data_IF_896556859473
#
_entry.id   IF_896556859473
#
_cell.length_a   1.000
_cell.length_b   1.000
_cell.length_c   1.000
_cell.angle_alpha   90.00
_cell.angle_beta   90.00
_cell.angle_gamma   90.00
#
_symmetry.space_group_name_H-M   'P 1'
#
loop_
_entity.id
_entity.type
_entity.pdbx_description
1 polymer ?
#
# COMPACT_ATOMS: atom_id res chain seq x y z
N UNK A 1 6.10 -4.19 -73.58
CA UNK A 1 6.48 -3.32 -73.54
C UNK A 1 6.30 -2.55 -72.76
N UNK A 2 6.82 -2.48 -71.76
CA UNK A 2 7.85 -1.55 -70.77
C UNK A 2 7.20 -0.63 -70.38
N UNK A 3 6.43 -0.79 -68.58
CA UNK A 3 6.33 0.53 -68.22
C UNK A 3 7.95 0.53 -67.29
N UNK A 4 8.67 1.90 -67.74
CA UNK A 4 9.62 2.55 -66.90
C UNK A 4 9.24 2.95 -65.32
N UNK A 5 10.36 1.86 -64.67
CA UNK A 5 9.82 1.95 -63.26
C UNK A 5 11.34 3.36 -62.94
N UNK A 6 10.95 4.41 -61.98
CA UNK A 6 11.44 5.44 -62.17
C UNK A 6 12.40 5.28 -61.06
N UNK A 7 13.50 6.38 -60.72
CA UNK A 7 14.73 6.06 -60.28
C UNK A 7 14.44 6.34 -58.49
N UNK A 8 14.78 5.74 -57.98
CA UNK A 8 14.94 6.20 -56.46
C UNK A 8 16.20 6.66 -56.58
N UNK A 9 15.99 7.60 -55.63
CA UNK A 9 17.18 7.97 -55.32
C UNK A 9 18.03 7.46 -54.58
N UNK A 10 19.24 7.48 -54.69
CA UNK A 10 20.61 6.80 -53.79
C UNK A 10 20.63 8.05 -52.67
N UNK A 11 19.73 7.11 -51.53
CA UNK A 11 20.40 7.35 -50.05
C UNK A 11 21.05 7.04 -49.58
N UNK A 12 22.28 8.52 -49.69
CA UNK A 12 23.61 8.96 -49.58
C UNK A 12 23.76 7.61 -47.72
N UNK A 13 24.55 6.54 -48.11
CA UNK A 13 25.23 5.38 -47.17
C UNK A 13 25.78 5.65 -46.33
N UNK A 14 26.17 7.31 -46.16
CA UNK A 14 27.31 7.79 -45.36
C UNK A 14 26.15 8.55 -43.78
N UNK A 15 25.44 8.86 -44.08
CA UNK A 15 24.47 9.29 -42.87
C UNK A 15 24.24 8.21 -41.95
N UNK A 16 23.52 7.21 -41.91
CA UNK A 16 23.65 6.05 -41.07
C UNK A 16 24.51 5.85 -40.37
N UNK A 17 25.69 5.85 -40.88
CA UNK A 17 26.84 5.52 -40.23
C UNK A 17 27.16 6.61 -39.01
N UNK A 18 26.65 8.05 -38.91
CA UNK A 18 26.70 8.38 -38.12
C UNK A 18 26.53 7.92 -36.19
N UNK A 19 25.48 7.02 -36.53
CA UNK A 19 24.53 6.76 -35.16
C UNK A 19 24.82 5.54 -34.79
N UNK A 20 25.81 4.58 -34.92
CA UNK A 20 26.65 3.60 -34.33
C UNK A 20 27.97 3.50 -34.75
N UNK A 21 29.28 4.42 -34.08
CA UNK A 21 30.74 4.65 -34.57
C UNK A 21 31.56 3.83 -34.14
N UNK A 22 30.59 2.43 -32.91
CA UNK A 22 31.50 1.72 -32.40
C UNK A 22 31.26 0.13 -32.56
N UNK A 23 30.92 -0.20 -34.06
CA UNK A 23 30.38 -1.80 -34.42
C UNK A 23 31.79 -2.32 -35.72
N UNK A 24 32.84 -2.60 -35.16
CA UNK A 24 33.67 -3.58 -35.67
C UNK A 24 32.77 -3.99 -36.51
N UNK A 25 33.17 -4.47 -38.15
CA UNK A 25 32.16 -5.06 -39.24
C UNK A 25 33.05 -6.47 -39.06
N UNK A 26 32.81 -7.56 -38.33
CA UNK A 26 33.06 -8.79 -38.46
C UNK A 26 32.16 -9.62 -37.55
N UNK A 27 31.43 -10.00 -38.28
CA UNK A 27 30.60 -11.80 -37.72
C UNK A 27 29.05 -11.99 -38.06
N UNK A 28 28.82 -12.70 -38.95
CA UNK A 28 27.36 -13.74 -39.72
C UNK A 28 26.34 -13.21 -38.49
N UNK A 29 25.13 -13.12 -38.80
CA UNK A 29 23.58 -13.01 -38.63
C UNK A 29 23.82 -14.21 -37.39
N UNK A 30 23.91 -13.51 -35.88
CA UNK A 30 23.39 -15.17 -35.20
C UNK A 30 22.01 -15.28 -34.94
N UNK A 31 21.60 -15.94 -35.47
CA UNK A 31 20.62 -17.10 -35.25
C UNK A 31 20.47 -16.94 -34.11
N UNK A 32 19.81 -16.64 -33.17
CA UNK A 32 19.39 -17.20 -31.45
C UNK A 32 18.01 -17.49 -31.93
N UNK A 33 18.57 -19.02 -32.00
CA UNK A 33 16.90 -19.72 -31.63
C UNK A 33 16.28 -18.95 -30.74
N UNK A 34 14.91 -18.45 -30.38
CA UNK A 34 14.38 -18.01 -29.64
C UNK A 34 13.94 -19.49 -28.71
N UNK A 35 13.86 -19.86 -27.51
CA UNK A 35 12.91 -21.10 -26.86
C UNK A 35 12.25 -21.39 -27.33
N UNK A 36 11.12 -22.13 -27.66
CA UNK A 36 9.93 -21.76 -27.71
C UNK A 36 9.25 -21.86 -25.94
N UNK A 37 8.26 -20.81 -26.06
CA UNK A 37 7.98 -20.46 -25.02
C UNK A 37 7.39 -21.47 -24.50
N UNK A 38 7.61 -22.31 -23.04
CA UNK A 38 6.47 -22.92 -22.15
C UNK A 38 5.08 -22.42 -22.65
N UNK A 39 3.99 -23.67 -22.62
CA UNK A 39 3.05 -22.85 -22.71
C UNK A 39 2.26 -22.80 -21.32
N UNK A 40 2.07 -21.35 -21.57
CA UNK A 40 1.92 -20.42 -20.04
C UNK A 40 0.37 -21.52 -19.75
N UNK A 41 0.59 -21.55 -18.19
CA UNK A 41 0.04 -22.53 -17.58
C UNK A 41 -1.37 -21.75 -17.46
N UNK A 42 -2.02 -21.61 -18.46
CA UNK A 42 -3.35 -20.59 -18.02
C UNK A 42 -4.07 -21.09 -16.78
N UNK A 43 -4.22 -21.07 -15.73
CA UNK A 43 -4.78 -20.88 -14.39
C UNK A 43 -6.54 -21.15 -14.62
N UNK A 44 -6.61 -22.36 -15.12
CA UNK A 44 -8.15 -22.04 -15.11
C UNK A 44 -8.72 -21.40 -14.00
N UNK A 45 -9.26 -20.68 -14.42
CA UNK A 45 -9.92 -19.89 -13.67
C UNK A 45 -11.56 -20.32 -13.28
N UNK A 46 -11.84 -21.08 -12.09
CA UNK A 46 -12.85 -21.93 -11.52
C UNK A 46 -14.38 -20.97 -12.42
N UNK A 47 -15.11 -21.83 -12.98
CA UNK A 47 -16.08 -21.88 -12.98
C UNK A 47 -17.36 -21.27 -12.67
N UNK A 48 -17.42 -20.06 -13.12
CA UNK A 48 -18.70 -18.63 -12.13
C UNK A 48 -17.87 -17.70 -11.71
N UNK A 49 -16.25 -17.56 -11.75
CA UNK A 49 -15.89 -16.53 -11.13
C UNK A 49 -15.70 -15.51 -12.33
N UNK A 50 -16.22 -14.35 -12.20
CA UNK A 50 -15.88 -13.56 -13.42
C UNK A 50 -15.53 -12.06 -13.07
N UNK A 51 -14.26 -11.67 -13.54
CA UNK A 51 -13.34 -10.69 -13.05
C UNK A 51 -13.54 -9.31 -12.87
N UNK A 52 -15.28 -8.71 -13.06
CA UNK A 52 -15.78 -7.90 -12.95
C UNK A 52 -16.47 -7.88 -11.48
N UNK A 53 -16.63 -9.28 -10.89
CA UNK A 53 -17.33 -9.26 -9.82
C UNK A 53 -16.83 -9.52 -8.99
N UNK A 54 -15.17 -9.71 -9.18
CA UNK A 54 -13.94 -9.43 -8.25
C UNK A 54 -13.66 -8.19 -7.95
N UNK A 55 -13.19 -7.18 -8.49
CA UNK A 55 -13.30 -6.06 -8.27
C UNK A 55 -14.20 -5.31 -7.52
N UNK A 56 -15.68 -5.72 -7.99
CA UNK A 56 -16.42 -4.83 -7.13
C UNK A 56 -16.51 -5.36 -5.41
N UNK A 57 -16.27 -6.96 -5.52
CA UNK A 57 -15.94 -7.48 -3.85
C UNK A 57 -15.15 -6.75 -3.43
N UNK A 58 -13.80 -6.37 -4.06
CA UNK A 58 -12.66 -5.85 -3.43
C UNK A 58 -13.01 -4.87 -2.81
N UNK A 59 -13.32 -4.00 -4.17
CA UNK A 59 -13.79 -2.49 -3.75
C UNK A 59 -14.71 -2.05 -2.52
N UNK A 60 -16.50 -3.27 -2.46
CA UNK A 60 -16.49 -3.31 -1.18
C UNK A 60 -16.20 -4.00 -0.08
N UNK A 61 -15.04 -4.48 0.31
CA UNK A 61 -14.05 -4.74 0.97
C UNK A 61 -13.11 -3.48 1.62
N UNK A 62 -12.56 -3.00 0.72
CA UNK A 62 -12.24 -1.66 0.98
C UNK A 62 -12.60 -0.73 1.66
N UNK A 63 -13.71 -0.07 0.85
CA UNK A 63 -15.10 0.55 1.69
C UNK A 63 -15.18 0.18 2.66
N UNK A 64 -15.64 -1.11 3.11
CA UNK A 64 -16.01 -1.04 4.42
C UNK A 64 -14.67 -1.22 5.16
N UNK A 65 -13.04 -1.66 5.21
CA UNK A 65 -11.90 -1.59 5.82
C UNK A 65 -12.10 -0.36 6.51
N UNK A 66 -12.38 1.34 5.21
CA UNK A 66 -11.82 2.29 5.36
C UNK A 66 -13.41 3.07 6.21
N UNK A 67 -14.53 2.55 6.02
CA UNK A 67 -15.53 2.76 7.36
C UNK A 67 -15.52 2.62 8.31
N UNK A 68 -14.53 2.04 8.92
CA UNK A 68 -14.41 1.89 10.32
C UNK A 68 -14.75 0.57 10.75
N UNK A 69 -15.38 -0.46 9.95
CA UNK A 69 -15.55 -1.96 10.33
C UNK A 69 -14.85 -3.12 11.14
N UNK A 70 -13.58 -2.12 11.68
CA UNK A 70 -12.59 -2.73 12.03
C UNK A 70 -13.17 -3.78 13.61
N UNK A 71 -12.78 -5.11 13.78
CA UNK A 71 -13.28 -5.31 14.89
C UNK A 71 -13.37 -5.26 15.98
N UNK A 72 -14.22 -4.77 17.04
CA UNK A 72 -13.61 -4.29 18.21
C UNK A 72 -12.83 -5.28 19.15
N UNK A 73 -12.18 -6.39 19.17
CA UNK A 73 -11.35 -7.06 19.58
C UNK A 73 -9.83 -5.99 19.23
N UNK A 74 -10.14 -6.00 17.68
CA UNK A 74 -8.80 -5.43 16.77
C UNK A 74 -8.33 -3.92 17.38
N UNK A 75 -9.61 -2.94 17.69
CA UNK A 75 -9.70 -2.03 18.46
C UNK A 75 -8.88 -2.34 20.10
N UNK A 76 -9.24 -2.71 20.68
CA UNK A 76 -8.66 -3.18 22.03
C UNK A 76 -7.18 -3.96 21.87
N UNK A 77 -7.14 -4.78 21.03
CA UNK A 77 -5.54 -4.85 20.86
C UNK A 77 -4.49 -3.63 20.22
N UNK A 78 -5.24 -2.92 18.91
CA UNK A 78 -4.38 -1.72 19.12
C UNK A 78 -3.82 -1.01 20.01
N UNK A 79 -4.87 -1.23 20.98
CA UNK A 79 -4.76 0.01 22.16
C UNK A 79 -3.91 -0.40 22.74
N UNK A 80 -3.98 -2.10 23.38
CA UNK A 80 -3.27 -2.46 24.63
C UNK A 80 -1.91 -2.94 23.51
N UNK A 81 -1.31 -2.89 22.92
CA UNK A 81 -0.11 -3.56 22.14
C UNK A 81 0.17 -2.23 21.40
N UNK A 82 -0.32 -1.43 20.61
CA UNK A 82 0.49 -0.57 20.18
C UNK A 82 0.25 0.81 21.03
N UNK A 83 -0.22 1.32 21.98
CA UNK A 83 0.00 2.27 23.31
C UNK A 83 0.45 1.74 24.36
N UNK A 84 -0.07 0.48 24.78
CA UNK A 84 0.02 -0.08 26.08
C UNK A 84 1.53 -0.40 25.83
N UNK A 85 2.00 -1.09 25.08
CA UNK A 85 3.21 -1.52 24.95
C UNK A 85 4.58 -0.54 24.92
N UNK A 86 4.32 0.72 23.91
CA UNK A 86 4.87 1.48 23.74
C UNK A 86 5.36 2.52 25.07
N UNK A 87 4.01 2.80 25.79
CA UNK A 87 4.12 3.61 26.90
C UNK A 87 5.10 2.96 28.12
N UNK A 88 4.63 1.55 28.59
CA UNK A 88 5.18 1.11 28.89
C UNK A 88 6.94 0.63 28.79
N UNK A 89 7.14 0.51 27.78
CA UNK A 89 8.33 0.78 27.09
C UNK A 89 8.89 1.88 27.30
N UNK A 90 8.61 3.50 27.23
CA UNK A 90 8.92 4.46 26.93
C UNK A 90 9.46 4.63 28.91
N UNK A 91 8.42 4.67 29.33
CA UNK A 91 8.42 4.38 31.18
C UNK A 91 9.96 3.69 31.36
N UNK A 92 10.02 2.77 31.20
CA UNK A 92 11.03 1.76 31.12
C UNK A 92 12.50 2.61 30.75
N UNK A 93 12.63 2.87 29.90
CA UNK A 93 13.78 3.81 28.65
C UNK A 93 14.14 4.79 29.79
N UNK A 94 12.99 5.63 30.02
CA UNK A 94 12.91 7.06 30.84
C UNK A 94 13.75 6.85 32.05
N UNK A 95 13.05 5.82 33.08
CA UNK A 95 13.83 4.89 34.47
C UNK A 95 14.44 4.42 34.12
N UNK A 96 15.49 3.87 33.29
CA UNK A 96 16.85 3.74 32.74
C UNK A 96 17.22 4.41 32.80
N UNK A 97 17.29 5.38 31.59
CA UNK A 97 18.41 6.50 31.48
C UNK A 97 18.45 7.71 32.82
N UNK A 98 17.31 7.83 33.75
CA UNK A 98 17.33 8.60 34.73
C UNK A 98 18.22 7.89 35.42
N UNK A 99 18.83 6.60 36.32
CA UNK A 99 19.27 5.83 36.66
C UNK A 99 20.11 5.75 36.20
N UNK A 100 21.02 5.72 35.23
CA UNK A 100 21.95 5.56 34.36
C UNK A 100 22.78 7.25 34.52
N UNK A 101 22.47 8.17 34.59
CA UNK A 101 22.51 9.18 34.90
C UNK A 101 23.37 10.05 33.73
N UNK A 102 22.18 9.67 32.51
CA UNK A 102 22.58 9.77 31.36
C UNK A 102 21.54 10.88 30.57
N UNK A 103 20.15 11.37 31.21
CA UNK A 103 19.26 12.93 31.04
C UNK A 103 20.01 13.52 31.75
N UNK A 104 20.79 14.82 30.79
CA UNK A 104 21.16 15.68 31.22
C UNK A 104 19.77 16.64 31.53
N UNK A 105 20.29 17.66 32.77
CA UNK A 105 19.05 18.32 33.37
C UNK A 105 18.75 19.53 32.86
N UNK A 106 19.09 19.63 31.71
CA UNK A 106 19.05 20.61 30.08
C UNK A 106 17.91 20.68 29.69
N UNK A 107 17.36 21.67 29.25
CA UNK A 107 16.61 21.73 28.57
C UNK A 107 16.60 20.84 27.29
N UNK A 108 17.78 20.71 26.93
CA UNK A 108 17.73 19.55 25.74
C UNK A 108 16.83 18.07 26.31
N UNK A 109 16.65 17.75 27.37
CA UNK A 109 15.98 16.72 28.03
C UNK A 109 14.49 16.81 27.72
N UNK A 110 14.27 18.00 27.65
CA UNK A 110 12.65 18.20 27.41
C UNK A 110 12.39 18.37 25.99
N UNK A 111 13.31 18.93 25.04
CA UNK A 111 13.09 18.20 23.65
C UNK A 111 12.83 17.06 23.54
N UNK A 112 13.58 16.19 24.19
CA UNK A 112 14.17 14.42 23.73
C UNK A 112 13.02 14.10 24.03
N UNK A 113 12.37 14.50 24.99
CA UNK A 113 11.15 14.00 25.77
C UNK A 113 9.64 14.27 24.91
N UNK A 114 9.95 15.96 23.89
CA UNK A 114 9.17 16.24 23.49
C UNK A 114 8.61 15.32 22.00
N UNK A 115 9.99 14.44 21.66
CA UNK A 115 10.29 14.14 20.41
C UNK A 115 9.42 12.77 20.23
N UNK A 116 10.11 11.60 21.65
CA UNK A 116 9.27 10.68 22.12
C UNK A 116 7.59 11.09 21.91
N UNK A 117 7.09 12.02 22.92
CA UNK A 117 5.85 12.05 22.95
C UNK A 117 5.33 12.15 21.82
N UNK A 118 5.60 13.72 20.61
CA UNK A 118 5.58 13.55 19.58
C UNK A 118 5.11 12.14 18.26
N UNK A 119 5.82 11.32 19.10
CA UNK A 119 6.11 9.93 17.94
C UNK A 119 5.28 9.06 18.55
N UNK A 120 4.59 9.20 19.65
CA UNK A 120 4.06 8.35 20.53
C UNK A 120 2.55 8.87 20.33
N UNK A 121 1.95 10.32 20.03
CA UNK A 121 1.02 11.17 20.29
C UNK A 121 0.44 10.37 18.48
N UNK A 122 1.24 10.06 17.36
CA UNK A 122 1.15 10.09 15.89
C UNK A 122 -0.32 8.69 16.16
N UNK A 123 -0.07 7.38 16.45
CA UNK A 123 -0.56 6.20 16.39
C UNK A 123 -1.80 6.69 17.48
N UNK A 124 -1.70 7.29 18.70
CA UNK A 124 -2.87 7.53 19.35
C UNK A 124 -4.13 8.46 18.81
N UNK A 125 -3.40 9.31 17.85
CA UNK A 125 -4.59 10.18 17.26
C UNK A 125 -5.01 9.70 16.57
N UNK A 126 -4.83 8.93 15.84
CA UNK A 126 -5.52 7.76 14.56
C UNK A 126 -6.00 6.58 15.47
N UNK A 127 -5.47 5.88 16.12
CA UNK A 127 -6.69 5.26 17.31
C UNK A 127 -7.30 5.67 17.44
N UNK A 128 -7.53 7.10 18.12
CA UNK A 128 -8.68 7.77 18.80
C UNK A 128 -9.76 8.49 18.03
N UNK A 129 -9.07 8.55 16.48
CA UNK A 129 -10.48 8.61 15.32
C UNK A 129 -10.73 7.70 15.11
N UNK A 130 -10.26 6.29 14.62
CA UNK A 130 -10.76 4.77 14.55
C UNK A 130 -11.99 4.63 15.89
N UNK A 131 -11.53 4.89 16.74
CA UNK A 131 -12.42 4.84 18.10
C UNK A 131 -13.95 5.49 17.75
N UNK A 132 -13.61 6.71 17.74
CA UNK A 132 -15.10 7.78 17.60
C UNK A 132 -15.80 6.97 16.40
N UNK A 133 -15.05 7.49 15.58
CA UNK A 133 -16.11 6.62 14.26
C UNK A 133 -16.49 5.18 14.19
N UNK A 134 -15.86 4.02 14.74
CA UNK A 134 -16.74 3.04 15.55
C UNK A 134 -17.97 3.36 16.40
N UNK A 135 -17.94 4.48 17.20
CA UNK A 135 -19.33 4.62 18.70
C UNK A 135 -20.09 4.98 17.73
N UNK A 136 -19.89 6.54 16.87
CA UNK A 136 -20.38 6.91 16.32
C UNK A 136 -21.59 5.76 15.26
N UNK A 137 -21.05 4.73 14.99
CA UNK A 137 -21.72 3.74 13.65
C UNK A 137 -22.38 3.16 14.22
N UNK A 138 -22.10 3.04 15.63
CA UNK A 138 -22.61 1.57 16.97
C UNK A 138 -24.23 2.57 17.25
N UNK A 139 -23.98 3.46 17.61
CA UNK A 139 -25.16 4.67 17.81
C UNK A 139 -26.36 4.51 16.63
N UNK A 140 -25.73 4.69 15.56
CA UNK A 140 -26.70 4.43 14.45
C UNK A 140 -27.16 3.43 14.14
N UNK A 141 -26.61 2.18 14.39
CA UNK A 141 -27.32 0.58 14.40
C UNK A 141 -28.02 0.22 15.73
N UNK A 142 -28.08 0.99 16.87
CA UNK A 142 -28.98 1.06 17.91
C UNK A 142 -30.20 1.95 17.50
N UNK A 143 -30.12 2.83 17.01
CA UNK A 143 -31.34 3.59 16.84
C UNK A 143 -32.31 3.07 15.80
N UNK A 144 -31.69 2.17 14.51
CA UNK A 144 -32.48 1.19 13.54
C UNK A 144 -32.84 0.48 13.79
N UNK A 145 -32.35 0.01 14.83
CA UNK A 145 -32.77 -1.98 15.40
C UNK A 145 -33.80 -0.90 16.30
N UNK A 146 -33.86 -0.38 17.42
CA UNK A 146 -34.93 0.37 17.75
C UNK A 146 -36.40 0.63 17.05
N UNK A 147 -35.90 1.21 16.14
CA UNK A 147 -36.94 2.11 14.94
C UNK A 147 -37.61 0.76 14.44
N UNK A 148 -36.97 -0.07 13.96
CA UNK A 148 -37.79 -1.50 13.35
C UNK A 148 -38.40 -2.28 14.60
N UNK A 149 -37.99 -1.71 15.35
CA UNK A 149 -38.33 -2.69 16.75
C UNK A 149 -39.95 -2.27 17.28
N UNK A 150 -40.27 -1.17 16.96
CA UNK A 150 -41.22 -0.26 17.14
C UNK A 150 -42.14 -0.08 15.81
N UNK A 151 -42.00 -0.67 14.76
CA UNK A 151 -42.54 -1.28 13.75
C UNK A 151 -43.48 -2.58 13.82
N UNK A 152 -42.53 -3.13 14.49
CA UNK A 152 -43.23 -4.39 14.94
C UNK A 152 -44.04 -4.89 15.92
N UNK A 153 -44.22 -3.66 16.24
CA UNK A 153 -45.49 -3.70 17.80
C UNK A 153 -46.72 -3.32 16.98
N UNK A 154 -46.86 -1.68 16.33
CA UNK A 154 -47.87 -1.70 15.23
C UNK A 154 -48.42 -2.36 14.39
#
# INVERSE_FOLDING_TARGET
>A
MTLKVGQISTVNDNEFARFFPDRPDSSLPTVTEVPAQLPVSVDKAPKGYTPMEQIALEGRAYRSLSAGSLPWPMLILGWLFIFGMQAVYAIVVIAYMRSAGTLPNDWLSGVFLLVIAGVIAIPFSILWRGTMAKCRQQSSKRQRQARYRRRMRD
#
